data_IF_739874313870
#
_entry.id   IF_739874313870
#
_cell.length_a   1.000
_cell.length_b   1.000
_cell.length_c   1.000
_cell.angle_alpha   90.00
_cell.angle_beta   90.00
_cell.angle_gamma   90.00
#
_symmetry.space_group_name_H-M   'P 1'
#
loop_
_entity.id
_entity.type
_entity.pdbx_description
1 polymer ?
#
# COMPACT_ATOMS: atom_id res chain seq x y z
N UNK A 1 34.35 6.89 -6.03
CA UNK A 1 34.86 5.40 -5.61
C UNK A 1 33.57 4.26 -6.30
N UNK A 2 32.72 4.68 -5.09
CA UNK A 2 31.48 3.28 -4.95
C UNK A 2 30.69 3.42 -6.21
N UNK A 3 30.38 4.54 -6.88
CA UNK A 3 29.17 4.86 -8.25
C UNK A 3 30.00 4.08 -9.16
N UNK A 4 31.19 4.19 -9.66
CA UNK A 4 32.21 3.54 -10.44
C UNK A 4 31.88 2.04 -10.51
N UNK A 5 32.15 1.39 -9.13
CA UNK A 5 31.86 -0.45 -8.85
C UNK A 5 30.32 -0.91 -9.09
N UNK A 6 29.73 0.25 -8.30
CA UNK A 6 28.27 -0.26 -9.13
C UNK A 6 27.88 -0.24 -10.56
N UNK A 7 28.13 0.83 -10.83
CA UNK A 7 28.02 0.45 -12.83
C UNK A 7 28.53 0.03 -13.04
N UNK A 8 29.73 -1.13 -12.87
CA UNK A 8 30.56 -1.75 -13.42
C UNK A 8 29.66 -3.39 -13.34
N UNK A 9 29.20 -3.48 -11.68
CA UNK A 9 28.29 -4.60 -11.67
C UNK A 9 27.09 -4.40 -11.91
N UNK A 10 26.40 -3.68 -12.41
CA UNK A 10 25.01 -3.40 -13.15
C UNK A 10 25.02 -3.49 -14.19
N UNK A 11 26.14 -3.33 -15.53
CA UNK A 11 26.79 -3.83 -16.48
C UNK A 11 26.85 -4.71 -16.57
N UNK A 12 27.68 -5.79 -15.93
CA UNK A 12 28.02 -7.21 -16.14
C UNK A 12 26.97 -7.81 -15.70
N UNK A 13 25.68 -7.49 -14.74
CA UNK A 13 24.35 -8.41 -14.50
C UNK A 13 23.62 -8.12 -16.13
N UNK A 14 23.05 -7.13 -16.51
CA UNK A 14 22.50 -6.47 -17.97
C UNK A 14 23.49 -7.44 -18.92
N UNK A 15 24.68 -8.25 -18.70
CA UNK A 15 24.91 -8.92 -19.87
C UNK A 15 24.89 -10.49 -20.33
N UNK A 16 24.35 -10.82 -18.80
CA UNK A 16 24.11 -12.27 -18.20
C UNK A 16 21.96 -12.04 -18.51
N UNK A 17 21.65 -11.39 -18.14
CA UNK A 17 20.43 -11.22 -17.15
C UNK A 17 19.66 -9.86 -18.12
N UNK A 18 18.40 -10.45 -18.54
CA UNK A 18 17.51 -9.12 -19.26
C UNK A 18 16.74 -8.37 -18.16
N UNK A 19 17.61 -6.95 -17.24
CA UNK A 19 17.73 -6.66 -16.54
C UNK A 19 17.17 -5.13 -16.92
N UNK A 20 16.08 -4.16 -16.15
CA UNK A 20 15.49 -3.12 -16.64
C UNK A 20 15.93 -2.04 -15.69
N UNK A 21 17.05 -1.14 -16.26
CA UNK A 21 17.30 -0.05 -14.56
C UNK A 21 16.33 1.49 -15.02
N UNK A 22 15.11 0.57 -13.59
CA UNK A 22 13.95 1.23 -13.51
C UNK A 22 14.41 2.82 -13.26
N UNK A 23 15.57 2.80 -12.79
CA UNK A 23 15.95 4.85 -12.18
C UNK A 23 15.46 5.05 -11.31
N UNK A 24 15.48 6.36 -11.24
CA UNK A 24 14.59 6.41 -9.23
C UNK A 24 13.49 6.22 -9.70
N UNK A 25 12.83 5.43 -8.77
CA UNK A 25 11.17 5.41 -8.26
C UNK A 25 10.43 5.98 -8.58
N UNK A 26 9.18 6.75 -8.39
CA UNK A 26 8.35 7.78 -7.98
C UNK A 26 7.21 6.46 -7.62
N UNK A 27 6.99 4.87 -7.50
CA UNK A 27 6.58 4.21 -6.99
C UNK A 27 6.96 3.16 -7.05
N UNK A 28 6.96 2.77 -5.30
CA UNK A 28 6.65 0.91 -4.78
C UNK A 28 5.92 0.42 -4.58
N UNK A 29 5.30 -0.72 -4.75
CA UNK A 29 3.67 -1.50 -4.32
C UNK A 29 3.03 -0.55 -3.05
N UNK A 30 2.04 0.12 -3.76
CA UNK A 30 1.49 1.47 -2.49
C UNK A 30 2.13 2.22 -2.22
N UNK A 31 2.95 2.75 -2.36
CA UNK A 31 4.11 3.54 -1.71
C UNK A 31 4.51 4.63 -2.84
N UNK A 32 3.83 5.76 -2.35
CA UNK A 32 4.46 6.64 -3.03
C UNK A 32 5.94 7.12 -2.82
N UNK A 33 7.22 7.61 -3.56
CA UNK A 33 8.38 8.12 -3.48
C UNK A 33 8.31 9.91 -4.25
N UNK A 34 8.17 10.74 -2.79
CA UNK A 34 8.22 12.08 -3.36
C UNK A 34 9.67 12.56 -2.82
N UNK A 35 10.20 13.25 -3.90
CA UNK A 35 11.68 13.70 -3.89
C UNK A 35 11.72 15.43 -3.63
N UNK A 36 11.79 15.60 -2.45
CA UNK A 36 11.75 17.06 -1.88
C UNK A 36 12.68 18.19 -2.45
N UNK A 37 12.42 19.26 -3.39
CA UNK A 37 13.83 20.12 -2.85
C UNK A 37 14.63 20.63 -2.19
N UNK A 38 13.93 19.94 -0.53
CA UNK A 38 15.07 20.01 0.32
C UNK A 38 16.56 18.88 0.23
N UNK A 39 16.14 18.02 -0.45
CA UNK A 39 16.83 16.75 -0.78
C UNK A 39 16.17 15.68 -0.35
N UNK A 40 15.65 15.67 0.85
CA UNK A 40 14.82 15.00 1.43
C UNK A 40 13.73 13.87 0.43
N UNK A 41 13.61 12.68 0.91
CA UNK A 41 12.63 11.66 0.51
C UNK A 41 10.98 11.62 1.45
N UNK A 42 10.29 11.57 0.84
CA UNK A 42 8.62 11.47 1.52
C UNK A 42 8.51 10.41 1.33
N UNK A 43 8.33 9.41 1.82
CA UNK A 43 7.24 8.12 1.35
C UNK A 43 6.21 8.22 1.99
N UNK A 44 5.24 7.90 1.32
CA UNK A 44 3.66 7.87 1.41
C UNK A 44 2.74 6.93 0.93
N UNK A 45 1.75 6.51 1.56
CA UNK A 45 0.55 5.93 1.01
C UNK A 45 -0.61 6.10 0.43
N UNK A 46 -0.87 7.74 0.08
CA UNK A 46 -2.00 8.31 0.86
C UNK A 46 -2.63 8.09 -0.69
N UNK A 47 -2.17 8.02 -1.71
CA UNK A 47 -2.85 7.49 -3.21
C UNK A 47 -3.17 6.12 -3.03
N UNK A 48 -2.79 4.85 -2.13
CA UNK A 48 -3.45 3.75 -2.05
C UNK A 48 -4.27 3.73 -1.32
N UNK A 49 -4.37 3.84 0.38
CA UNK A 49 -5.16 4.38 0.86
C UNK A 49 -6.89 4.85 0.19
N UNK A 50 -6.43 6.16 -0.40
CA UNK A 50 -8.05 6.51 -1.02
C UNK A 50 -8.54 5.67 -1.82
N UNK A 51 -7.65 4.72 -3.02
CA UNK A 51 -8.26 4.07 -3.56
C UNK A 51 -8.64 2.94 -3.11
N UNK A 52 -8.13 2.22 -1.56
CA UNK A 52 -8.87 1.22 -0.88
C UNK A 52 -9.78 1.70 -0.84
N UNK A 53 -10.01 3.01 -0.03
CA UNK A 53 -11.37 3.39 0.18
C UNK A 53 -12.52 3.24 -0.51
N UNK A 54 -12.17 3.94 -1.65
CA UNK A 54 -13.24 4.46 -2.69
C UNK A 54 -13.73 2.80 -3.18
N UNK A 55 -12.55 1.60 -2.95
CA UNK A 55 -13.09 0.35 -3.42
C UNK A 55 -13.75 -0.40 -2.85
N UNK A 56 -13.20 -0.27 -1.49
CA UNK A 56 -14.69 -0.38 -0.42
C UNK A 56 -15.60 0.20 0.08
N UNK A 57 -16.12 1.01 -1.06
CA UNK A 57 -17.49 2.02 -0.87
C UNK A 57 -17.09 3.01 0.38
N UNK A 58 -16.30 3.19 0.97
CA UNK A 58 -16.13 4.51 1.56
C UNK A 58 -15.42 5.82 1.63
N UNK A 59 -15.03 6.15 0.50
CA UNK A 59 -14.88 7.15 -0.06
C UNK A 59 -15.18 8.10 1.01
N UNK A 60 -16.51 8.66 1.35
CA UNK A 60 -17.34 9.50 2.16
C UNK A 60 -17.16 9.55 3.71
N UNK A 61 -16.42 7.72 4.18
CA UNK A 61 -17.00 7.80 5.54
C UNK A 61 -16.06 8.92 6.38
N UNK A 62 -16.70 9.28 7.43
CA UNK A 62 -15.99 10.49 8.49
C UNK A 62 -15.14 9.75 9.48
N UNK A 63 -13.93 10.05 9.64
CA UNK A 63 -12.93 9.58 10.57
C UNK A 63 -13.74 9.22 11.90
N UNK A 64 -13.11 8.63 12.45
CA UNK A 64 -13.25 8.46 14.38
C UNK A 64 -12.42 7.59 15.05
N UNK A 65 -11.92 8.02 15.78
CA UNK A 65 -10.44 8.06 16.67
C UNK A 65 -10.92 6.20 17.00
N UNK A 66 -12.49 5.58 17.59
CA UNK A 66 -12.56 4.55 17.61
C UNK A 66 -13.27 4.07 16.44
N UNK A 67 -12.90 3.25 15.49
CA UNK A 67 -13.40 2.29 14.58
C UNK A 67 -14.49 1.10 15.18
N UNK A 68 -15.21 1.46 15.82
CA UNK A 68 -16.19 0.24 16.54
C UNK A 68 -17.63 0.44 16.34
N UNK A 69 -18.52 0.11 16.41
CA UNK A 69 -19.84 0.44 16.35
C UNK A 69 -20.18 0.34 17.98
N UNK A 70 -20.78 1.22 18.38
CA UNK A 70 -21.04 1.69 19.84
C UNK A 70 -22.47 0.38 20.09
N UNK A 71 -22.98 0.34 18.94
CA UNK A 71 -24.40 -0.42 19.50
C UNK A 71 -24.81 -1.91 18.59
N UNK A 72 -23.58 -2.48 18.49
CA UNK A 72 -23.87 -4.14 18.68
C UNK A 72 -25.01 -4.39 19.36
N UNK A 73 -25.67 -5.08 18.33
CA UNK A 73 -26.27 -5.78 19.24
C UNK A 73 -26.48 -7.14 18.90
N UNK A 74 -25.80 -7.93 20.05
CA UNK A 74 -25.13 -9.21 19.80
C UNK A 74 -26.80 -10.35 19.72
N UNK A 75 -26.52 -10.90 18.92
CA UNK A 75 -27.51 -12.08 18.88
C UNK A 75 -27.09 -13.20 19.37
N UNK A 76 -28.01 -14.46 19.68
CA UNK A 76 -27.37 -15.74 19.93
C UNK A 76 -27.26 -16.36 18.49
N UNK A 77 -28.24 -15.91 17.85
CA UNK A 77 -28.47 -16.44 16.07
C UNK A 77 -27.20 -15.80 15.04
N UNK A 78 -26.60 -15.11 15.91
CA UNK A 78 -25.69 -14.87 14.84
C UNK A 78 -26.06 -13.47 13.78
N UNK A 79 -25.30 -13.13 12.68
CA UNK A 79 -26.32 -12.23 11.40
C UNK A 79 -25.52 -13.22 10.07
N UNK A 80 -26.59 -12.51 8.83
CA UNK A 80 -26.36 -13.39 8.19
C UNK A 80 -24.90 -13.16 7.89
N UNK A 81 -24.75 -14.34 6.65
CA UNK A 81 -23.49 -14.72 6.05
C UNK A 81 -23.12 -13.26 5.04
N UNK A 82 -21.74 -12.87 5.27
CA UNK A 82 -21.68 -11.77 4.17
C UNK A 82 -21.54 -12.64 2.99
N UNK A 83 -22.37 -11.77 2.16
CA UNK A 83 -22.54 -12.33 0.14
C UNK A 83 -21.15 -12.69 -0.44
N UNK A 84 -19.87 -12.12 -0.35
CA UNK A 84 -18.53 -12.03 -0.83
C UNK A 84 -17.47 -12.19 -0.01
N UNK A 85 -17.00 -13.80 0.91
CA UNK A 85 -15.74 -13.71 1.50
C UNK A 85 -14.60 -13.49 0.70
N UNK A 86 -14.47 -13.58 -0.39
CA UNK A 86 -13.32 -13.07 -1.25
C UNK A 86 -13.14 -11.37 -1.25
N UNK A 87 -14.34 -10.74 -1.49
CA UNK A 87 -14.15 -8.90 -1.20
C UNK A 87 -14.18 -8.76 0.11
N UNK A 88 -14.26 -9.25 1.38
CA UNK A 88 -13.68 -9.05 2.36
C UNK A 88 -12.49 -9.65 2.65
N UNK A 89 -11.72 -10.77 2.56
CA UNK A 89 -10.34 -10.92 2.78
C UNK A 89 -9.69 -10.25 2.07
N UNK A 90 -10.32 -9.83 0.61
CA UNK A 90 -9.05 -8.23 -0.28
C UNK A 90 -9.00 -7.26 0.69
N UNK A 91 -10.29 -6.76 0.96
CA UNK A 91 -10.18 -5.59 2.22
C UNK A 91 -9.06 -5.69 3.29
N UNK A 92 -9.27 -6.72 3.74
CA UNK A 92 -8.73 -7.02 5.06
C UNK A 92 -7.41 -7.28 4.65
N UNK A 93 -6.51 -7.88 3.58
CA UNK A 93 -5.40 -8.25 3.53
C UNK A 93 -4.96 -6.73 2.76
N UNK A 94 -5.83 -5.84 1.84
CA UNK A 94 -4.90 -4.27 1.87
C UNK A 94 -4.98 -3.44 3.60
N UNK A 95 -5.72 -3.67 3.91
CA UNK A 95 -5.43 -2.61 5.25
C UNK A 95 -4.58 -3.06 6.09
N UNK A 96 -4.14 -4.61 6.30
CA UNK A 96 -2.82 -5.44 6.59
C UNK A 96 -1.76 -4.67 5.80
N UNK A 97 -1.73 -4.48 4.86
CA UNK A 97 -0.68 -4.24 3.89
C UNK A 97 -0.59 -2.51 4.03
N UNK A 98 -1.65 -1.75 4.22
CA UNK A 98 -1.29 -0.57 4.60
C UNK A 98 -0.79 -0.12 6.01
N UNK A 99 -1.06 -1.05 7.19
CA UNK A 99 -0.67 -1.24 8.28
C UNK A 99 0.85 -1.46 8.44
N UNK A 100 1.03 -2.77 7.50
CA UNK A 100 2.70 -3.31 7.81
C UNK A 100 3.69 -2.85 7.07
N UNK A 101 3.24 -1.40 6.30
CA UNK A 101 4.30 -1.13 5.34
C UNK A 101 4.44 0.36 5.75
N UNK A 102 4.23 0.76 7.35
CA UNK A 102 4.01 2.42 7.81
C UNK A 102 5.56 2.53 8.70
#
# INVERSE_FOLDING_TARGET
SSSLVLHDLIAKLHSQFALKNLGRPDYFPGIEVRYLPSGTILLTQSKYIRDLLHRANMAEAKGITTPLVSSLKLSKFGTDEFPDPHEYRSIVGALQYVTLTR
#
